data_IF_654007434019
#
_entry.id   IF_654007434019
#
_cell.length_a   1.000
_cell.length_b   1.000
_cell.length_c   1.000
_cell.angle_alpha   90.00
_cell.angle_beta   90.00
_cell.angle_gamma   90.00
#
_symmetry.space_group_name_H-M   'P 1'
#
loop_
_entity.id
_entity.type
_entity.pdbx_description
1 polymer ?
#
# COMPACT_ATOMS: atom_id res chain seq x y z
N UNK A 1 7.11 -21.11 1.18
CA UNK A 1 7.66 -20.92 2.22
C UNK A 1 6.90 -19.27 2.86
N UNK A 2 6.92 -18.64 3.92
CA UNK A 2 6.74 -17.73 4.55
C UNK A 2 7.32 -16.54 3.43
N UNK A 3 6.60 -15.20 3.55
CA UNK A 3 7.11 -13.86 2.30
C UNK A 3 7.70 -12.92 3.53
N UNK A 4 8.61 -12.43 3.70
CA UNK A 4 9.29 -11.49 4.04
C UNK A 4 9.09 -10.37 3.63
N UNK A 5 8.76 -9.04 4.08
CA UNK A 5 9.50 -7.89 3.90
C UNK A 5 10.67 -7.06 4.80
N UNK A 6 11.54 -7.26 4.06
CA UNK A 6 12.66 -6.03 4.87
C UNK A 6 12.63 -5.03 4.79
N UNK A 7 13.43 -4.05 5.60
CA UNK A 7 13.92 -2.98 5.27
C UNK A 7 15.05 -2.28 5.49
N UNK A 8 15.69 -1.59 4.39
CA UNK A 8 17.44 -1.09 5.15
C UNK A 8 17.24 0.89 4.64
N UNK A 9 17.54 1.23 5.93
CA UNK A 9 17.99 2.55 6.25
C UNK A 9 19.08 3.12 5.07
N UNK A 10 19.35 2.93 3.94
CA UNK A 10 20.92 3.40 3.65
C UNK A 10 21.09 5.00 3.16
N UNK A 11 21.69 5.79 3.99
CA UNK A 11 21.59 7.22 3.29
C UNK A 11 22.76 7.57 1.99
N UNK A 12 21.68 7.91 1.17
CA UNK A 12 22.41 8.90 0.36
C UNK A 12 22.37 7.57 -0.96
N UNK A 13 21.70 6.23 -0.36
CA UNK A 13 21.34 5.42 -2.00
C UNK A 13 20.79 5.82 -2.69
N UNK A 14 21.38 4.86 -4.40
CA UNK A 14 20.85 4.96 -5.28
C UNK A 14 20.39 3.76 -5.70
N UNK A 15 19.74 4.20 -7.17
CA UNK A 15 19.05 3.11 -7.55
C UNK A 15 19.97 1.81 -8.16
N UNK A 16 21.07 1.92 -8.85
CA UNK A 16 22.43 1.35 -9.32
C UNK A 16 22.42 0.71 -8.11
N UNK A 17 22.97 0.85 -7.02
CA UNK A 17 23.58 0.43 -6.03
C UNK A 17 22.60 -0.83 -5.31
N UNK A 18 20.96 -1.06 -5.16
CA UNK A 18 20.37 -1.38 -4.99
C UNK A 18 20.21 -2.44 -6.12
N UNK A 19 20.52 -2.06 -7.00
CA UNK A 19 20.42 -3.28 -8.25
C UNK A 19 21.49 -4.10 -7.59
N UNK A 20 22.69 -3.74 -8.16
CA UNK A 20 23.71 -4.41 -7.35
C UNK A 20 23.96 -4.89 -5.96
N UNK A 21 23.14 -4.45 -5.10
CA UNK A 21 23.14 -5.82 -3.96
C UNK A 21 22.26 -6.75 -4.28
N UNK A 22 21.08 -6.76 -4.67
CA UNK A 22 20.03 -7.03 -5.59
C UNK A 22 20.64 -8.64 -6.11
N UNK A 23 21.86 -8.30 -7.27
CA UNK A 23 22.44 -8.87 -7.90
C UNK A 23 23.48 -10.04 -7.15
N UNK A 24 23.55 -9.60 -6.30
CA UNK A 24 24.40 -10.38 -5.11
C UNK A 24 23.73 -11.20 -4.66
N UNK A 25 22.20 -10.85 -3.84
CA UNK A 25 21.58 -11.32 -2.94
C UNK A 25 21.10 -12.95 -3.91
N UNK A 26 20.49 -12.39 -5.32
CA UNK A 26 20.17 -13.50 -6.20
C UNK A 26 21.19 -14.60 -6.39
N UNK A 27 22.94 -14.33 -6.00
CA UNK A 27 23.82 -15.05 -6.17
C UNK A 27 24.11 -16.12 -4.63
N UNK A 28 23.55 -15.32 -3.68
CA UNK A 28 23.68 -16.20 -2.58
C UNK A 28 22.64 -16.60 -1.81
N UNK A 29 21.47 -16.40 -2.46
CA UNK A 29 20.09 -16.99 -2.08
C UNK A 29 19.95 -18.46 -2.00
N UNK A 30 20.04 -19.09 -2.60
CA UNK A 30 20.41 -21.11 -2.92
C UNK A 30 21.08 -21.39 -1.23
N UNK A 31 21.98 -20.56 -1.24
CA UNK A 31 22.93 -20.95 0.08
C UNK A 31 22.31 -20.87 1.18
N UNK A 32 21.08 -20.34 1.59
CA UNK A 32 19.92 -20.08 2.68
C UNK A 32 18.80 -20.32 2.37
N UNK A 33 18.11 -20.98 1.21
CA UNK A 33 16.75 -21.44 0.86
C UNK A 33 16.15 -20.43 0.66
N UNK A 34 16.86 -18.94 0.45
CA UNK A 34 16.18 -17.94 -0.17
C UNK A 34 15.25 -17.83 -1.33
N UNK A 35 14.30 -16.91 -1.96
CA UNK A 35 14.05 -16.55 -2.92
C UNK A 35 13.96 -14.91 -3.25
N UNK A 36 14.87 -14.64 -3.49
CA UNK A 36 14.83 -12.67 -3.53
C UNK A 36 13.64 -12.41 -4.83
N UNK A 37 12.60 -12.25 -4.61
CA UNK A 37 11.77 -12.02 -5.33
C UNK A 37 11.90 -10.49 -6.43
N UNK A 38 11.90 -9.74 -5.48
CA UNK A 38 12.17 -7.84 -6.05
C UNK A 38 12.42 -6.96 -4.87
N UNK A 39 12.27 -6.07 -4.86
CA UNK A 39 12.87 -4.90 -4.20
C UNK A 39 11.89 -3.45 -4.44
N UNK A 40 11.97 -1.62 -3.84
CA UNK A 40 11.75 -1.17 -3.81
C UNK A 40 12.40 -0.25 -3.13
N UNK A 41 12.93 1.18 -4.01
CA UNK A 41 13.61 1.97 -3.32
C UNK A 41 13.23 3.53 -3.09
N UNK A 42 13.16 4.08 -2.27
CA UNK A 42 13.01 5.66 -1.87
C UNK A 42 14.14 6.42 -1.98
N UNK A 43 14.73 6.94 -3.34
CA UNK A 43 16.14 7.81 -2.86
C UNK A 43 15.67 8.70 -1.76
N UNK A 44 14.56 9.76 -2.24
CA UNK A 44 14.16 10.86 -1.05
C UNK A 44 14.23 10.72 0.44
N UNK A 45 13.75 9.37 0.73
CA UNK A 45 13.54 8.70 2.21
C UNK A 45 14.58 7.73 2.51
N UNK A 46 15.65 7.32 1.49
CA UNK A 46 17.05 6.71 1.79
C UNK A 46 16.15 5.32 2.33
N UNK A 47 15.11 4.98 1.92
CA UNK A 47 14.61 3.76 1.90
C UNK A 47 14.79 2.31 1.27
N UNK A 48 15.09 1.08 1.53
CA UNK A 48 15.04 0.39 0.62
C UNK A 48 14.26 -0.80 1.35
N UNK A 49 13.38 -1.38 0.30
CA UNK A 49 12.41 -2.80 0.84
C UNK A 49 12.33 -4.13 0.15
N UNK A 50 13.12 -4.70 0.84
CA UNK A 50 13.06 -5.91 -0.33
C UNK A 50 11.76 -7.11 0.22
N UNK A 51 11.72 -7.80 -1.40
CA UNK A 51 10.31 -8.85 -0.81
C UNK A 51 11.28 -10.35 -1.07
N UNK A 52 11.38 -11.26 0.25
CA UNK A 52 12.45 -12.66 -0.08
C UNK A 52 11.32 -13.66 0.46
N UNK A 53 10.92 -15.31 -0.32
CA UNK A 53 10.60 -16.10 0.57
C UNK A 53 11.85 -16.51 0.76
N UNK A 54 11.49 -16.56 2.40
CA UNK A 54 12.47 -17.76 2.76
C UNK A 54 12.02 -18.68 4.23
N UNK A 55 12.91 -19.42 4.61
CA UNK A 55 12.56 -20.42 5.96
C UNK A 55 12.04 -19.40 6.91
N UNK A 56 12.89 -18.58 7.17
CA UNK A 56 12.67 -17.78 8.47
C UNK A 56 13.00 -16.29 8.40
N UNK A 57 13.50 -15.26 9.40
CA UNK A 57 13.94 -14.15 9.26
C UNK A 57 15.57 -14.50 9.69
N UNK A 58 16.22 -15.01 9.80
CA UNK A 58 17.37 -15.52 10.60
C UNK A 58 17.97 -15.73 9.09
N UNK A 59 17.35 -16.33 8.15
CA UNK A 59 17.76 -16.83 6.61
C UNK A 59 17.98 -15.86 6.09
N UNK A 60 16.92 -14.61 5.74
CA UNK A 60 17.14 -13.44 5.26
C UNK A 60 18.37 -12.49 6.18
N UNK A 61 18.64 -12.62 6.98
CA UNK A 61 19.59 -11.72 7.48
C UNK A 61 21.00 -12.36 7.30
N UNK A 62 21.23 -13.97 7.71
CA UNK A 62 22.81 -14.52 6.81
C UNK A 62 22.58 -14.39 5.79
N UNK A 63 21.96 -14.39 4.45
CA UNK A 63 21.86 -14.18 3.25
C UNK A 63 22.25 -12.37 2.98
N UNK A 64 21.76 -11.66 3.05
CA UNK A 64 22.07 -10.36 3.24
C UNK A 64 23.88 -10.14 4.17
N UNK A 65 24.08 -10.37 4.95
CA UNK A 65 25.37 -9.91 5.27
C UNK A 65 26.32 -11.24 4.67
N UNK A 66 25.95 -12.36 4.21
CA UNK A 66 27.01 -13.03 3.27
C UNK A 66 27.01 -12.22 1.84
N UNK A 67 26.18 -11.85 1.19
CA UNK A 67 25.61 -10.97 0.13
C UNK A 67 26.86 -9.79 -0.14
N UNK A 68 26.27 -9.12 1.06
CA UNK A 68 26.49 -7.74 0.50
C UNK A 68 26.91 -6.92 2.07
N UNK A 69 26.70 -7.57 3.07
CA UNK A 69 26.80 -7.60 4.30
C UNK A 69 26.16 -6.29 5.16
N UNK A 70 24.78 -5.49 4.57
CA UNK A 70 23.79 -4.73 4.47
C UNK A 70 22.54 -5.54 5.21
N UNK A 71 23.02 -5.52 7.30
CA UNK A 71 21.49 -6.46 7.80
C UNK A 71 20.57 -5.19 7.64
N UNK A 72 19.02 -5.96 7.63
CA UNK A 72 18.03 -5.26 7.55
C UNK A 72 17.88 -4.86 8.41
N UNK A 73 17.09 -3.33 8.87
CA UNK A 73 17.09 -2.93 10.17
C UNK A 73 15.45 -3.10 10.47
N UNK A 74 14.50 -3.81 10.01
CA UNK A 74 13.80 -4.73 10.09
C UNK A 74 13.46 -5.45 9.30
N UNK A 75 12.52 -6.57 9.63
CA UNK A 75 11.88 -8.14 8.88
C UNK A 75 10.46 -8.08 9.30
N UNK A 76 9.44 -7.74 8.53
CA UNK A 76 8.11 -8.59 8.67
C UNK A 76 7.47 -9.66 7.88
N UNK A 77 6.84 -10.48 8.63
CA UNK A 77 5.79 -11.20 7.14
C UNK A 77 5.42 -10.79 6.80
N UNK A 78 4.79 -10.80 5.60
CA UNK A 78 4.02 -10.25 4.76
C UNK A 78 2.86 -11.48 3.50
N UNK A 79 1.98 -11.30 3.47
CA UNK A 79 1.10 -11.67 2.36
C UNK A 79 1.24 -11.30 0.95
N UNK A 80 1.53 -12.01 0.14
CA UNK A 80 2.03 -11.67 -1.06
C UNK A 80 0.61 -10.95 -1.75
N UNK A 81 -0.53 -11.46 -1.94
CA UNK A 81 -1.60 -10.79 -2.56
C UNK A 81 -1.79 -9.15 -1.81
N UNK A 82 -1.52 -8.75 -0.72
CA UNK A 82 -1.30 -7.56 -0.05
C UNK A 82 -0.41 -7.01 -0.40
N UNK A 83 1.24 -7.17 -0.44
CA UNK A 83 2.03 -6.29 -1.49
C UNK A 83 1.94 -6.02 -2.25
N UNK A 84 0.94 -7.15 -3.31
CA UNK A 84 0.50 -6.90 -4.80
C UNK A 84 -0.42 -5.78 -4.56
N UNK A 85 -1.54 -6.20 -3.88
CA UNK A 85 -2.65 -5.04 -3.86
C UNK A 85 -1.82 -3.37 -3.38
N UNK A 86 -0.67 -3.40 -2.40
CA UNK A 86 -0.70 -1.74 -2.41
C UNK A 86 0.26 -1.62 -3.12
N UNK A 87 1.51 -2.11 -3.38
CA UNK A 87 2.82 -2.28 -4.17
C UNK A 87 2.23 -2.20 -5.51
N UNK A 88 1.54 -3.17 -6.35
CA UNK A 88 1.38 -3.69 -7.63
C UNK A 88 2.31 -4.61 -8.15
N UNK A 89 2.72 -4.85 -7.55
CA UNK A 89 3.97 -6.19 -7.58
C UNK A 89 4.21 -6.91 -6.91
N UNK A 90 5.15 -8.12 -7.01
CA UNK A 90 5.74 -8.85 -6.02
C UNK A 90 6.84 -9.88 -7.04
N UNK A 91 7.67 -9.03 -7.94
CA UNK A 91 8.47 -9.66 -9.03
C UNK A 91 8.81 -8.34 -9.55
N UNK A 92 10.38 -8.72 -9.86
CA UNK A 92 10.95 -7.68 -10.63
C UNK A 92 10.03 -7.19 -11.74
N UNK A 93 9.76 -6.07 -11.98
CA UNK A 93 9.13 -5.14 -13.27
C UNK A 93 10.05 -5.80 -14.79
N UNK A 94 8.81 -6.64 -15.66
CA UNK A 94 9.45 -6.78 -16.85
C UNK A 94 10.07 -5.53 -17.61
N UNK A 95 9.54 -4.69 -17.72
CA UNK A 95 10.22 -3.31 -18.46
C UNK A 95 11.48 -3.05 -17.57
N UNK A 96 12.38 -3.80 -16.31
CA UNK A 96 13.66 -2.65 -15.93
C UNK A 96 14.14 -2.41 -17.20
N UNK A 97 15.20 -1.56 -16.46
CA UNK A 97 16.15 -0.73 -17.38
C UNK A 97 17.30 -1.92 -17.25
N UNK A 98 17.83 -1.93 -18.01
CA UNK A 98 19.17 -3.37 -18.38
C UNK A 98 20.70 -1.65 -17.96
N UNK A 99 21.22 -1.90 -17.03
CA UNK A 99 22.41 -0.64 -17.25
C UNK A 99 23.62 -1.71 -18.21
N UNK A 100 24.73 -0.68 -18.72
CA UNK A 100 25.93 -1.17 -19.40
C UNK A 100 26.19 -2.89 -18.71
N UNK A 101 26.78 -3.18 -17.22
CA UNK A 101 27.02 -3.83 -16.67
C UNK A 101 25.72 -5.04 -16.82
N UNK A 102 24.94 -5.07 -17.31
CA UNK A 102 23.77 -5.76 -17.42
C UNK A 102 22.86 -5.83 -16.12
N UNK A 103 23.11 -4.81 -15.26
CA UNK A 103 21.77 -4.95 -14.28
C UNK A 103 20.97 -4.40 -14.22
N UNK A 104 19.54 -5.37 -13.68
CA UNK A 104 18.10 -4.54 -13.78
C UNK A 104 17.95 -3.51 -12.96
N UNK A 105 18.03 -2.33 -13.18
CA UNK A 105 17.51 -0.98 -12.68
C UNK A 105 16.36 -0.26 -13.15
N UNK A 106 15.58 -0.23 -11.39
CA UNK A 106 14.46 0.41 -11.31
C UNK A 106 14.31 0.84 -9.82
N UNK A 107 13.57 2.06 -9.81
CA UNK A 107 13.32 3.30 -8.69
C UNK A 107 11.91 3.37 -8.52
N UNK A 108 11.56 2.30 -8.26
CA UNK A 108 9.71 2.47 -7.64
C UNK A 108 9.94 2.82 -6.49
N UNK A 109 9.13 3.62 -6.46
CA UNK A 109 9.35 3.90 -4.80
C UNK A 109 7.88 3.16 -4.09
N UNK A 110 8.52 2.28 -2.71
CA UNK A 110 6.81 1.62 -1.49
C UNK A 110 6.33 2.42 -0.92
N UNK A 111 6.34 4.09 -1.04
CA UNK A 111 5.52 5.21 -0.45
C UNK A 111 4.31 5.01 -0.92
N UNK A 112 3.03 4.84 -0.63
CA UNK A 112 1.86 4.85 -0.70
C UNK A 112 1.10 6.00 -0.27
N UNK A 113 0.14 6.70 -1.43
CA UNK A 113 -1.00 7.39 -0.20
C UNK A 113 -2.27 6.39 0.07
N UNK A 114 -2.77 6.13 0.76
CA UNK A 114 -3.72 5.56 1.12
C UNK A 114 -5.44 6.08 1.28
N UNK A 115 -5.88 6.10 0.69
CA UNK A 115 -7.33 6.70 0.67
C UNK A 115 -8.38 5.48 1.27
N UNK A 116 -8.75 5.62 2.81
CA UNK A 116 -9.97 4.84 3.69
C UNK A 116 -11.43 5.74 3.33
N UNK A 117 -12.10 4.70 3.36
CA UNK A 117 -13.31 5.28 3.55
C UNK A 117 -14.23 4.37 4.61
N UNK A 118 -15.19 4.90 5.24
CA UNK A 118 -16.00 4.47 6.26
C UNK A 118 -17.65 4.65 5.80
N UNK A 119 -18.31 3.81 6.44
CA UNK A 119 -19.75 4.18 5.40
C UNK A 119 -20.78 3.36 7.12
N UNK A 120 -21.78 3.85 7.01
CA UNK A 120 -22.84 3.61 7.87
C UNK A 120 -22.54 1.91 8.02
N UNK A 121 -22.61 1.03 9.25
CA UNK A 121 -22.86 -0.39 9.03
C UNK A 121 -23.64 -1.14 8.48
N UNK A 122 -23.51 -1.84 7.63
CA UNK A 122 -24.80 -2.66 6.97
C UNK A 122 -25.56 -3.32 7.85
N UNK A 123 -25.03 -3.51 8.81
CA UNK A 123 -26.26 -4.16 9.85
C UNK A 123 -27.19 -3.01 10.32
N UNK A 124 -26.92 -1.83 10.81
CA UNK A 124 -27.41 -0.53 10.80
C UNK A 124 -28.83 -0.06 9.76
N UNK A 125 -28.09 -0.42 8.46
CA UNK A 125 -28.67 0.29 7.56
C UNK A 125 -30.06 -0.62 6.91
N UNK A 126 -30.13 -2.34 7.25
CA UNK A 126 -30.69 -3.47 7.07
C UNK A 126 -31.69 -3.41 8.21
N UNK A 127 -31.42 -2.63 9.54
CA UNK A 127 -32.41 -2.71 10.22
C UNK A 127 -33.23 -1.27 10.16
N UNK A 128 -32.84 0.07 9.84
CA UNK A 128 -33.38 1.26 9.33
C UNK A 128 -34.38 1.08 8.36
N UNK A 129 -33.50 0.24 6.98
CA UNK A 129 -34.32 0.26 5.52
C UNK A 129 -34.99 -0.78 4.84
N UNK A 130 -34.38 -2.19 5.62
CA UNK A 130 -35.18 -3.71 5.29
C UNK A 130 -33.73 -3.89 4.36
N UNK A 131 -33.68 -5.57 4.02
CA UNK A 131 -33.06 -5.53 3.53
C UNK A 131 -32.48 -5.00 2.02
N UNK A 132 -33.57 -5.48 1.24
CA UNK A 132 -33.91 -4.89 -0.21
C UNK A 132 -33.56 -3.56 -0.66
N UNK A 133 -33.88 -2.48 0.27
CA UNK A 133 -33.23 -1.27 0.27
C UNK A 133 -31.83 -0.81 0.22
N UNK A 134 -31.79 -1.35 1.90
CA UNK A 134 -30.23 -1.75 2.44
C UNK A 134 -28.93 -1.84 1.24
N UNK A 135 -29.63 -2.89 0.70
CA UNK A 135 -28.72 -3.20 -0.56
C UNK A 135 -28.51 -2.84 -1.93
N UNK A 136 -29.52 -2.21 -2.09
CA UNK A 136 -29.69 -1.32 -3.23
C UNK A 136 -28.51 -0.14 -3.00
N UNK A 137 -28.88 0.14 -1.53
CA UNK A 137 -28.19 1.85 -1.44
C UNK A 137 -26.68 1.32 -1.00
N UNK A 138 -26.27 0.04 -0.28
CA UNK A 138 -24.40 -0.05 -0.54
C UNK A 138 -23.92 -0.55 -2.07
N UNK A 139 -25.04 -1.36 -2.60
CA UNK A 139 -24.80 -1.68 -4.06
C UNK A 139 -24.16 -0.08 -4.98
N UNK A 140 -25.12 0.49 -5.01
CA UNK A 140 -25.00 1.93 -5.20
C UNK A 140 -23.41 2.84 -4.90
N UNK A 141 -23.42 2.86 -3.75
CA UNK A 141 -22.47 3.20 -2.93
C UNK A 141 -21.19 2.84 -3.34
N UNK A 142 -21.28 1.57 -3.56
CA UNK A 142 -19.69 0.29 -3.61
C UNK A 142 -19.30 0.63 -5.22
N UNK A 143 -20.43 0.89 -6.03
CA UNK A 143 -20.62 0.74 -7.39
C UNK A 143 -19.60 2.25 -7.65
N UNK A 144 -20.21 3.40 -7.09
CA UNK A 144 -19.54 4.64 -7.18
C UNK A 144 -17.79 4.90 -6.92
N UNK A 145 -17.54 3.90 -5.77
CA UNK A 145 -16.37 4.51 -5.42
C UNK A 145 -15.56 3.64 -6.09
N UNK A 146 -15.70 2.07 -6.02
CA UNK A 146 -14.52 1.36 -7.42
C UNK A 146 -14.75 2.09 -9.37
N UNK A 147 -16.00 2.45 -9.28
CA UNK A 147 -15.66 3.61 -11.01
C UNK A 147 -14.26 4.40 -10.49
N UNK A 148 -14.83 5.43 -9.51
CA UNK A 148 -13.56 5.93 -9.26
C UNK A 148 -12.06 5.94 -8.73
N UNK A 149 -12.53 4.99 -8.06
CA UNK A 149 -10.64 3.68 -7.88
C UNK A 149 -10.30 3.66 -9.13
N UNK A 150 -10.78 2.95 -10.16
CA UNK A 150 -10.48 2.33 -11.48
C UNK A 150 -10.29 4.03 -12.59
N UNK A 151 -10.99 4.77 -12.62
CA UNK A 151 -10.80 6.18 -13.23
C UNK A 151 -9.54 6.49 -13.00
N UNK A 152 -9.00 6.94 -11.60
CA UNK A 152 -7.63 7.74 -10.72
C UNK A 152 -6.46 6.63 -10.92
N UNK A 153 -6.62 5.38 -11.30
CA UNK A 153 -5.54 4.53 -11.09
C UNK A 153 -5.27 4.37 -9.70
N UNK A 154 -5.87 4.11 -8.76
CA UNK A 154 -6.30 3.63 -7.70
C UNK A 154 -6.58 1.77 -7.58
N UNK A 155 -5.50 1.27 -6.27
CA UNK A 155 -5.68 -0.06 -6.14
C UNK A 155 -6.46 -0.36 -5.03
N UNK A 156 -7.76 -1.53 -4.65
CA UNK A 156 -8.28 -1.66 -3.88
C UNK A 156 -7.55 -3.02 -3.17
N UNK A 157 -7.56 -2.24 -1.77
CA UNK A 157 -6.80 -3.28 -1.29
C UNK A 157 -7.35 -4.19 -0.21
N UNK A 158 -8.25 -3.59 0.60
CA UNK A 158 -9.40 -3.87 1.29
C UNK A 158 -10.74 -3.53 1.09
N UNK A 159 -11.80 -4.28 1.23
CA UNK A 159 -12.88 -3.99 1.39
C UNK A 159 -14.17 -4.48 2.38
N UNK A 160 -14.43 -4.10 3.26
CA UNK A 160 -15.13 -4.58 4.67
C UNK A 160 -16.15 -3.45 5.00
N UNK A 161 -17.56 -4.36 4.88
CA UNK A 161 -18.60 -3.32 5.76
C UNK A 161 -18.89 -2.17 5.08
N UNK A 162 -18.51 -2.00 4.12
CA UNK A 162 -19.07 -0.55 3.01
C UNK A 162 -17.71 0.11 3.06
N UNK A 163 -16.59 0.16 3.75
CA UNK A 163 -15.70 0.67 3.52
C UNK A 163 -14.66 0.12 2.63
N UNK A 164 -13.44 1.04 2.40
CA UNK A 164 -12.15 0.35 1.71
C UNK A 164 -11.19 0.99 2.12
N UNK A 165 -9.86 0.49 1.95
CA UNK A 165 -8.54 0.73 1.97
C UNK A 165 -8.18 0.49 0.41
N UNK A 166 -7.70 1.99 -0.08
CA UNK A 166 -7.39 2.14 -1.40
C UNK A 166 -5.80 2.46 -1.68
N UNK A 167 -4.86 2.06 -2.47
CA UNK A 167 -3.63 2.23 -2.51
C UNK A 167 -3.39 3.55 -3.79
N UNK A 168 -2.87 4.37 -3.64
CA UNK A 168 -2.45 5.09 -4.53
C UNK A 168 -0.61 5.39 -4.83
N UNK A 169 -0.10 5.35 -5.55
CA UNK A 169 0.93 6.19 -5.94
C UNK A 169 1.29 7.84 -6.21
N UNK A 170 0.16 8.45 -6.09
CA UNK A 170 0.31 9.88 -6.17
C UNK A 170 -0.78 10.25 -4.86
N UNK A 171 -0.70 11.31 -4.82
CA UNK A 171 -1.41 12.44 -3.69
C UNK A 171 -2.11 13.30 -4.41
N UNK A 172 -1.86 13.32 -5.54
CA UNK A 172 -2.91 14.43 -6.43
C UNK A 172 -4.19 13.08 -7.45
N UNK A 173 -3.54 11.96 -7.87
CA UNK A 173 -4.41 11.08 -8.13
C UNK A 173 -5.19 10.34 -6.80
N UNK A 174 -5.16 10.39 -5.62
CA UNK A 174 -6.10 9.74 -4.31
C UNK A 174 -7.05 10.90 -4.46
N UNK A 175 -6.46 12.11 -3.80
CA UNK A 175 -7.45 13.73 -4.11
C UNK A 175 -8.12 13.42 -4.90
N UNK A 176 -7.80 13.36 -6.15
CA UNK A 176 -9.25 13.83 -7.10
C UNK A 176 -9.95 12.66 -7.42
N UNK A 177 -9.34 11.23 -6.84
CA UNK A 177 -10.97 10.26 -6.44
C UNK A 177 -11.88 10.77 -5.57
N UNK A 178 -11.04 11.03 -4.38
CA UNK A 178 -11.85 11.23 -2.97
C UNK A 178 -12.69 12.25 -3.37
N UNK A 179 -12.19 13.38 -3.94
CA UNK A 179 -13.18 14.51 -4.43
C UNK A 179 -14.19 13.96 -5.46
N UNK A 180 -13.79 13.10 -6.52
CA UNK A 180 -15.09 13.07 -7.25
C UNK A 180 -16.05 11.77 -6.80
N UNK A 181 -15.67 10.88 -5.58
CA UNK A 181 -16.58 9.92 -5.16
C UNK A 181 -18.10 10.87 -4.31
N UNK A 182 -17.16 12.11 -3.13
CA UNK A 182 -17.87 13.04 -3.24
C UNK A 182 -19.28 13.67 -4.23
N UNK A 183 -18.68 14.24 -4.83
CA UNK A 183 -19.11 14.70 -6.17
C UNK A 183 -19.94 13.90 -6.78
N UNK A 184 -20.00 12.37 -7.24
CA UNK A 184 -20.42 11.64 -7.81
C UNK A 184 -21.53 10.96 -7.29
N UNK A 185 -21.63 11.13 -5.74
CA UNK A 185 -22.69 10.67 -4.46
C UNK A 185 -23.75 11.06 -4.86
N UNK A 186 -25.11 10.41 -5.10
CA UNK A 186 -26.21 10.72 -5.27
C UNK A 186 -27.07 11.35 -3.82
N UNK A 187 -27.50 12.40 -3.57
CA UNK A 187 -27.88 12.43 -3.16
C UNK A 187 -28.91 11.46 -2.12
N UNK A 188 -30.09 10.82 -2.75
CA UNK A 188 -30.74 9.97 -2.32
C UNK A 188 -29.62 8.81 -1.62
N UNK A 189 -28.70 8.68 -2.06
CA UNK A 189 -27.33 7.79 -1.00
C UNK A 189 -26.30 8.75 -0.34
N UNK A 190 -26.36 10.06 -0.39
CA UNK A 190 -25.60 10.08 0.84
C UNK A 190 -26.49 10.77 1.75
N UNK A 191 -27.81 11.14 1.93
CA UNK A 191 -28.76 11.10 2.68
C UNK A 191 -28.67 9.97 3.64
N UNK A 192 -28.64 8.55 3.36
CA UNK A 192 -28.86 7.36 3.88
C UNK A 192 -27.64 6.38 4.17
N UNK A 193 -26.66 6.85 3.65
CA UNK A 193 -25.19 6.47 3.92
C UNK A 193 -24.09 7.40 4.16
N UNK A 194 -23.73 7.57 5.98
CA UNK A 194 -22.60 8.61 6.08
C UNK A 194 -21.29 8.25 5.46
N UNK A 195 -20.91 8.49 4.61
CA UNK A 195 -19.85 8.14 3.90
C UNK A 195 -18.85 9.63 4.63
N UNK A 196 -17.69 8.61 5.14
CA UNK A 196 -16.73 9.43 5.60
C UNK A 196 -15.01 8.60 4.66
N UNK A 197 -14.56 9.88 4.41
CA UNK A 197 -12.91 9.72 3.61
C UNK A 197 -11.95 10.06 4.59
N UNK A 198 -10.86 9.84 4.46
CA UNK A 198 -9.31 9.66 5.29
C UNK A 198 -8.13 9.53 3.94
N UNK A 199 -7.51 10.82 3.87
CA UNK A 199 -6.44 10.26 3.35
C UNK A 199 -5.10 10.38 4.32
N UNK A 200 -4.07 9.19 3.98
CA UNK A 200 -3.03 9.21 4.87
C UNK A 200 -1.53 8.85 3.51
N UNK A 201 -0.68 9.07 3.83
CA UNK A 201 0.33 8.68 3.37
C UNK A 201 1.80 7.77 4.14
N UNK A 202 2.04 6.83 3.94
CA UNK A 202 3.15 5.95 4.76
C UNK A 202 4.20 5.28 3.66
N UNK A 203 4.71 4.31 4.93
CA UNK A 203 5.93 3.28 4.05
C UNK A 203 5.42 2.02 4.80
N UNK A 204 5.84 0.89 4.06
CA UNK A 204 5.20 -0.57 3.74
C UNK A 204 5.44 -0.85 5.53
N UNK A 205 6.88 -0.71 5.71
CA UNK A 205 7.03 -1.44 7.23
C UNK A 205 7.48 -0.35 7.80
N UNK A 206 7.44 0.24 8.98
CA UNK A 206 7.06 0.97 9.90
C UNK A 206 7.35 0.72 11.35
N UNK A 207 6.42 1.25 12.29
CA UNK A 207 6.65 0.69 13.50
C UNK A 207 6.13 -0.56 13.67
N UNK A 208 4.69 -0.95 13.50
CA UNK A 208 3.91 -1.90 13.53
C UNK A 208 4.56 -3.16 12.52
N UNK A 209 3.91 -4.57 12.98
CA UNK A 209 4.50 -5.69 12.25
C UNK A 209 3.63 -6.34 10.82
N UNK A 210 2.68 -5.15 10.91
CA UNK A 210 1.53 -5.36 10.05
C UNK A 210 2.24 -4.26 8.30
N UNK A 211 1.69 -4.90 6.97
CA UNK A 211 2.16 -3.97 5.98
C UNK A 211 0.94 -2.85 6.07
N UNK A 212 1.63 -1.54 6.19
CA UNK A 212 0.96 -0.31 5.97
C UNK A 212 0.12 -0.04 7.46
N UNK A 213 0.58 -1.27 8.77
CA UNK A 213 -0.19 -1.22 9.61
C UNK A 213 -0.85 0.25 10.25
N UNK A 214 0.47 1.39 10.38
CA UNK A 214 0.35 2.57 11.22
C UNK A 214 -0.41 3.08 10.48
N UNK A 215 -0.20 3.51 9.47
CA UNK A 215 -0.82 4.22 8.11
C UNK A 215 -2.23 3.92 7.77
N UNK A 216 -3.18 2.91 7.91
CA UNK A 216 -4.26 2.00 8.02
C UNK A 216 -4.95 3.00 8.90
N UNK A 217 -3.50 2.68 10.09
CA UNK A 217 -4.48 2.70 12.03
C UNK A 217 -5.06 4.58 11.81
N UNK A 218 -3.95 5.29 11.49
CA UNK A 218 -4.42 6.45 11.65
C UNK A 218 -5.33 7.10 10.58
N UNK A 219 -5.27 6.81 9.33
CA UNK A 219 -6.12 7.25 7.92
C UNK A 219 -7.84 6.49 8.61
N UNK A 220 -7.53 5.17 9.39
CA UNK A 220 -8.80 4.87 9.82
C UNK A 220 -9.50 6.01 11.17
N UNK A 221 -8.82 6.18 11.93
CA UNK A 221 -8.94 7.22 12.88
C UNK A 221 -9.29 8.84 12.57
N UNK A 222 -9.05 9.02 11.54
CA UNK A 222 -9.31 10.04 11.20
C UNK A 222 -10.69 9.96 10.22
N UNK A 223 -10.96 8.98 9.70
CA UNK A 223 -12.34 8.78 9.05
C UNK A 223 -13.58 8.68 10.15
N UNK A 224 -12.86 8.03 11.58
CA UNK A 224 -13.74 8.25 12.28
C UNK A 224 -14.22 9.42 13.08
N UNK A 225 -13.28 10.63 13.04
CA UNK A 225 -13.78 12.06 13.06
C UNK A 225 -13.92 13.05 12.63
N UNK A 226 -13.84 12.28 11.37
CA UNK A 226 -14.02 13.50 9.91
C UNK A 226 -15.89 13.50 9.93
N UNK A 227 -16.10 14.97 9.63
CA UNK A 227 -17.42 15.33 9.14
C UNK A 227 -18.00 14.77 8.00
N UNK A 228 -18.71 14.40 7.88
CA UNK A 228 -19.91 13.82 6.97
C UNK A 228 -19.72 14.50 5.64
N UNK A 229 -19.22 14.27 4.47
CA UNK A 229 -19.19 14.89 3.36
C UNK A 229 -17.58 15.66 3.02
N UNK A 230 -16.89 15.76 4.37
CA UNK A 230 -15.67 15.70 4.33
C UNK A 230 -14.47 15.04 4.03
N UNK A 231 -13.41 15.48 3.44
CA UNK A 231 -11.92 14.27 3.39
C UNK A 231 -11.29 15.33 4.69
N UNK A 232 -10.78 14.14 5.07
CA UNK A 232 -9.92 14.22 6.48
C UNK A 232 -8.59 14.13 5.58
N UNK A 233 -7.42 14.99 5.56
CA UNK A 233 -6.21 14.57 5.11
C UNK A 233 -4.79 14.85 6.04
N UNK A 234 -4.06 13.87 5.95
CA UNK A 234 -2.96 13.78 6.96
C UNK A 234 -1.55 15.18 6.65
N UNK A 235 -0.87 15.56 7.21
CA UNK A 235 -0.14 16.33 7.01
C UNK A 235 0.76 16.04 6.43
N UNK A 236 0.87 14.80 6.18
CA UNK A 236 2.00 13.88 5.12
C UNK A 236 1.67 13.78 3.67
N UNK A 237 0.35 14.19 3.44
CA UNK A 237 -0.04 14.08 2.41
C UNK A 237 -0.34 15.46 1.78
N UNK A 238 -0.83 16.65 2.57
CA UNK A 238 -0.64 18.14 2.66
C UNK A 238 0.62 18.75 1.94
N UNK A 239 1.81 18.03 2.43
CA UNK A 239 2.97 18.66 1.77
C UNK A 239 3.66 17.89 0.18
N UNK A 240 2.73 17.03 -0.16
CA UNK A 240 2.52 16.32 -1.47
C UNK A 240 1.85 16.88 -2.23
N UNK A 241 1.05 17.58 -2.65
CA UNK A 241 -0.20 17.98 -3.35
C UNK A 241 0.05 19.65 -3.29
#
# INVERSE_FOLDING_TARGET
MPIFMDVHIVPGVKAKDVADAHRLDLLHQQEHGCNCMTYWIDEARENIFCLIEAPDKLAVEEMHSKAHGLIPNKIIEVNSNLVEAFLGRIYDPPNAQISDEGLKVFADSSFRILLVTKTTDPVLLKHQFGDNKAGELLNAHTGIIRKNILQHGGREVEHEGGGFVVSFSSASKAMACALSILKEMPDSVSAQIDLKLAVNAGEPVERSEHLFGETIQFASNMCRIAKEGKIAIASSVKELI
#
